data_IF_208719933958
#
_entry.id   IF_208719933958
#
_cell.length_a   1.000
_cell.length_b   1.000
_cell.length_c   1.000
_cell.angle_alpha   90.00
_cell.angle_beta   90.00
_cell.angle_gamma   90.00
#
_symmetry.space_group_name_H-M   'P 1'
#
loop_
_entity.id
_entity.type
_entity.pdbx_description
1 polymer ?
#
# COMPACT_ATOMS: atom_id res chain seq x y z
N UNK A 1 -11.55 -5.02 -23.84
CA UNK A 1 -13.08 -5.10 -23.59
C UNK A 1 -13.31 -5.00 -22.77
N UNK A 2 -12.17 -5.83 -21.37
CA UNK A 2 -12.66 -5.60 -19.54
C UNK A 2 -11.99 -4.30 -19.44
N UNK A 3 -12.38 -3.22 -20.02
CA UNK A 3 -11.99 -2.09 -19.32
C UNK A 3 -12.47 -1.06 -18.65
N UNK A 4 -12.66 -0.56 -17.42
CA UNK A 4 -13.55 0.21 -16.75
C UNK A 4 -13.31 1.94 -17.31
N UNK A 5 -14.05 2.57 -17.86
CA UNK A 5 -13.86 3.86 -18.79
C UNK A 5 -13.68 4.97 -17.26
N UNK A 6 -13.57 5.03 -16.41
CA UNK A 6 -13.19 5.40 -15.06
C UNK A 6 -12.26 5.36 -14.64
N UNK A 7 -11.65 3.85 -14.09
CA UNK A 7 -10.45 3.93 -13.80
C UNK A 7 -9.44 3.40 -13.93
N UNK A 8 -10.19 2.92 -15.29
CA UNK A 8 -8.93 1.98 -16.40
C UNK A 8 -8.29 0.83 -16.28
N UNK A 9 -8.81 0.58 -15.06
CA UNK A 9 -8.78 -1.06 -14.58
C UNK A 9 -9.61 -1.83 -15.01
N UNK A 10 -8.95 -3.41 -15.10
CA UNK A 10 -9.75 -4.37 -15.57
C UNK A 10 -11.49 -4.34 -14.86
N UNK A 11 -12.03 -4.59 -15.77
CA UNK A 11 -13.95 -5.18 -14.72
C UNK A 11 -13.49 -6.60 -14.81
N UNK A 12 -13.50 -6.67 -13.52
CA UNK A 12 -13.46 -8.28 -12.95
C UNK A 12 -15.17 -8.36 -12.52
N UNK A 13 -15.68 -9.96 -12.41
CA UNK A 13 -16.81 -10.45 -11.86
C UNK A 13 -17.21 -9.59 -10.62
N UNK A 14 -18.40 -9.55 -9.96
CA UNK A 14 -19.26 -9.45 -10.64
C UNK A 14 -19.70 -7.80 -11.62
N UNK A 15 -19.82 -8.23 -13.01
CA UNK A 15 -19.25 -7.34 -14.16
C UNK A 15 -20.57 -6.45 -14.48
N UNK A 16 -20.64 -5.47 -14.44
CA UNK A 16 -21.98 -4.39 -14.37
C UNK A 16 -21.93 -3.84 -16.03
N UNK A 17 -23.11 -3.71 -16.30
CA UNK A 17 -23.38 -3.19 -17.52
C UNK A 17 -24.28 -1.60 -17.12
N UNK A 18 -24.47 -1.44 -18.41
CA UNK A 18 -25.58 0.10 -19.00
C UNK A 18 -27.32 -1.04 -19.40
N UNK A 19 -27.69 -0.19 -19.98
CA UNK A 19 -28.57 -0.19 -20.91
C UNK A 19 -28.50 -0.61 -21.64
N UNK A 20 -27.49 0.10 -22.15
CA UNK A 20 -26.67 -0.27 -23.85
C UNK A 20 -25.41 -0.94 -23.80
N UNK A 21 -24.74 -1.25 -22.66
CA UNK A 21 -24.19 -2.92 -22.86
C UNK A 21 -22.70 -2.22 -22.38
N UNK A 22 -22.98 -0.97 -22.13
CA UNK A 22 -21.35 -0.23 -21.39
C UNK A 22 -20.76 -0.52 -20.28
N UNK A 23 -19.61 -1.22 -20.46
CA UNK A 23 -19.13 -1.80 -19.18
C UNK A 23 -18.52 -1.01 -17.94
N UNK A 24 -19.22 -1.22 -16.37
CA UNK A 24 -17.94 -0.48 -15.22
C UNK A 24 -18.12 -1.48 -14.02
N UNK A 25 -16.60 -0.87 -13.70
CA UNK A 25 -16.67 -1.88 -12.34
C UNK A 25 -17.43 -1.87 -11.36
N UNK A 26 -17.32 -2.55 -10.16
CA UNK A 26 -18.44 -2.41 -9.17
C UNK A 26 -17.48 -1.74 -8.00
N UNK A 27 -16.16 -0.89 -8.05
CA UNK A 27 -15.71 0.06 -7.44
C UNK A 27 -16.41 1.18 -7.88
N UNK A 28 -16.46 1.38 -9.11
CA UNK A 28 -16.86 2.93 -9.79
C UNK A 28 -18.08 2.98 -9.89
N UNK A 29 -19.06 2.05 -10.40
CA UNK A 29 -20.98 2.17 -10.33
C UNK A 29 -20.94 2.38 -9.04
N UNK A 30 -20.63 2.53 -7.34
CA UNK A 30 -21.40 3.42 -6.38
C UNK A 30 -21.43 5.05 -6.86
N UNK A 31 -20.34 5.45 -7.37
CA UNK A 31 -19.82 6.39 -7.49
C UNK A 31 -20.42 7.32 -8.94
N UNK A 32 -21.20 6.56 -9.37
CA UNK A 32 -21.82 7.15 -10.67
C UNK A 32 -23.00 7.16 -10.62
N UNK A 33 -23.56 8.47 -10.84
CA UNK A 33 -25.38 8.03 -11.78
C UNK A 33 -25.94 8.03 -12.51
N UNK A 34 -25.18 8.30 -14.07
CA UNK A 34 -25.01 7.86 -15.31
C UNK A 34 -23.90 6.84 -16.17
N UNK A 35 -24.01 6.63 -16.93
CA UNK A 35 -23.26 5.76 -17.57
C UNK A 35 -22.01 6.80 -18.34
N UNK A 36 -20.54 6.26 -18.01
CA UNK A 36 -19.81 7.64 -18.06
C UNK A 36 -19.34 7.57 -19.95
N UNK A 37 -19.81 6.37 -20.45
CA UNK A 37 -19.54 6.59 -21.90
C UNK A 37 -20.74 6.67 -22.75
N UNK A 38 -22.14 6.52 -22.32
CA UNK A 38 -23.46 6.50 -23.15
C UNK A 38 -24.84 7.63 -22.38
N UNK A 39 -23.96 8.38 -21.25
CA UNK A 39 -25.24 9.29 -20.29
C UNK A 39 -26.15 8.36 -20.27
N UNK A 40 -26.52 6.99 -20.58
CA UNK A 40 -27.61 6.79 -20.12
C UNK A 40 -27.82 6.12 -18.52
N UNK A 41 -28.97 5.37 -18.26
CA UNK A 41 -29.45 4.78 -17.06
C UNK A 41 -28.30 4.01 -17.01
N UNK A 42 -27.34 3.74 -15.76
CA UNK A 42 -26.33 2.57 -15.52
C UNK A 42 -27.05 1.17 -14.76
N UNK A 43 -28.14 1.57 -13.82
CA UNK A 43 -29.40 0.69 -13.26
C UNK A 43 -27.98 -0.58 -12.82
N UNK A 44 -28.33 -1.70 -12.47
CA UNK A 44 -27.91 -3.07 -11.59
C UNK A 44 -27.42 -4.20 -12.93
N UNK A 45 -27.36 -3.73 -13.71
CA UNK A 45 -27.70 -5.21 -14.59
C UNK A 45 -26.12 -6.10 -14.57
N UNK A 46 -26.34 -7.06 -14.39
CA UNK A 46 -25.15 -8.19 -14.58
C UNK A 46 -24.76 -8.26 -16.10
N UNK A 47 -23.35 -8.61 -16.49
CA UNK A 47 -23.43 -9.52 -17.52
C UNK A 47 -22.77 -10.73 -17.49
N UNK A 48 -23.99 -11.44 -17.36
CA UNK A 48 -23.74 -12.58 -17.31
C UNK A 48 -22.83 -13.68 -17.94
N UNK A 49 -22.88 -12.73 -19.38
CA UNK A 49 -22.11 -13.86 -20.84
C UNK A 49 -20.88 -13.03 -20.70
N UNK A 50 -20.48 -11.85 -19.83
CA UNK A 50 -19.03 -11.06 -20.11
C UNK A 50 -18.46 -11.82 -18.68
N UNK A 51 -19.02 -12.31 -17.93
CA UNK A 51 -18.77 -12.89 -16.78
C UNK A 51 -18.10 -14.22 -17.37
N UNK A 52 -19.08 -15.21 -17.76
CA UNK A 52 -18.30 -16.53 -18.44
C UNK A 52 -16.90 -16.75 -19.33
N UNK A 53 -17.05 -15.29 -20.01
CA UNK A 53 -15.93 -15.08 -20.72
C UNK A 53 -14.72 -15.00 -19.76
N UNK A 54 -15.06 -13.94 -18.94
CA UNK A 54 -13.99 -13.79 -17.67
C UNK A 54 -13.39 -14.58 -16.94
N UNK A 55 -14.01 -16.15 -16.56
CA UNK A 55 -13.67 -17.56 -16.39
C UNK A 55 -12.72 -17.85 -17.07
N UNK A 56 -12.55 -17.70 -18.21
CA UNK A 56 -12.49 -18.71 -19.18
C UNK A 56 -10.34 -18.23 -20.16
N UNK A 57 -10.68 -16.29 -19.54
CA UNK A 57 -9.55 -15.74 -19.94
C UNK A 57 -8.70 -15.35 -19.03
N UNK A 58 -7.25 -15.02 -19.00
CA UNK A 58 -6.25 -14.36 -18.14
C UNK A 58 -6.10 -13.36 -18.03
N UNK A 59 -5.91 -12.74 -16.79
CA UNK A 59 -5.58 -11.16 -17.13
C UNK A 59 -4.38 -10.67 -16.48
N UNK A 60 -3.62 -9.71 -17.03
CA UNK A 60 -2.14 -9.19 -16.71
C UNK A 60 -2.48 -8.75 -15.33
N UNK A 61 -1.34 -8.80 -14.29
CA UNK A 61 -1.32 -8.14 -12.91
C UNK A 61 -1.44 -6.81 -13.08
N UNK A 62 -2.18 -5.85 -12.48
CA UNK A 62 -2.41 -4.00 -12.84
C UNK A 62 -0.64 -3.40 -12.37
N UNK A 63 0.08 -4.29 -12.33
CA UNK A 63 1.88 -3.29 -11.90
C UNK A 63 2.43 -4.33 -12.96
N UNK A 64 1.62 -4.58 -14.54
CA UNK A 64 2.09 -5.20 -15.87
C UNK A 64 3.06 -3.77 -16.61
N UNK A 65 2.80 -2.89 -15.83
CA UNK A 65 3.35 -1.34 -16.27
C UNK A 65 4.60 -1.49 -16.10
N UNK A 66 4.62 -1.83 -14.61
CA UNK A 66 6.17 -1.87 -13.30
C UNK A 66 7.26 -2.90 -13.78
N UNK A 67 6.22 -3.69 -14.59
CA UNK A 67 7.61 -4.78 -15.16
C UNK A 67 6.81 -6.36 -14.36
N UNK A 68 5.44 -6.50 -13.90
CA UNK A 68 4.92 -7.76 -13.98
C UNK A 68 4.03 -8.34 -14.91
N UNK A 69 5.08 -9.02 -15.58
CA UNK A 69 4.47 -10.12 -16.85
C UNK A 69 3.40 -11.41 -16.28
N UNK A 70 3.25 -11.51 -15.13
CA UNK A 70 2.22 -12.04 -14.83
C UNK A 70 0.54 -12.05 -14.99
N UNK A 71 0.43 -13.15 -15.64
CA UNK A 71 -1.23 -13.33 -16.27
C UNK A 71 -1.74 -14.76 -15.57
N UNK A 72 -3.27 -13.95 -14.79
CA UNK A 72 -4.04 -14.86 -14.02
C UNK A 72 -5.50 -15.04 -14.38
N UNK A 73 -6.20 -15.81 -13.50
CA UNK A 73 -7.51 -16.04 -13.80
C UNK A 73 -7.74 -14.80 -13.09
N UNK A 74 -9.37 -14.14 -13.07
CA UNK A 74 -9.62 -13.16 -11.96
C UNK A 74 -9.99 -13.67 -10.54
N UNK A 75 -10.24 -14.88 -10.62
CA UNK A 75 -10.15 -15.36 -8.91
C UNK A 75 -8.96 -15.19 -7.92
N UNK A 76 -7.92 -15.23 -8.75
CA UNK A 76 -6.24 -15.14 -7.97
C UNK A 76 -5.45 -14.32 -8.34
N UNK A 77 -6.16 -13.66 -9.13
CA UNK A 77 -5.18 -11.66 -9.18
C UNK A 77 -5.19 -10.99 -8.42
N UNK A 78 -6.44 -10.95 -7.19
CA UNK A 78 -6.43 -10.31 -6.26
C UNK A 78 -5.12 -10.38 -5.20
N UNK A 79 -4.79 -11.85 -4.89
CA UNK A 79 -4.09 -12.36 -4.02
C UNK A 79 -2.66 -12.12 -4.64
N UNK A 80 -1.93 -12.41 -5.95
CA UNK A 80 -1.22 -11.93 -6.42
C UNK A 80 -0.87 -10.54 -6.52
N UNK A 81 -1.64 -9.81 -6.35
CA UNK A 81 -1.72 -7.79 -6.55
C UNK A 81 -0.76 -7.96 -4.56
N UNK A 82 -1.84 -8.44 -4.21
CA UNK A 82 -1.03 -7.86 -2.69
C UNK A 82 0.80 -8.40 -2.12
N UNK A 83 0.87 -9.37 -2.87
CA UNK A 83 2.10 -10.02 -2.69
C UNK A 83 3.11 -9.28 -3.60
N UNK A 84 2.64 -9.17 -4.73
CA UNK A 84 3.20 -8.86 -6.32
C UNK A 84 4.69 -8.04 -5.78
N UNK A 85 5.71 -8.46 -5.72
CA UNK A 85 7.39 -7.61 -5.99
C UNK A 85 7.38 -6.33 -6.34
N UNK A 86 6.65 -6.60 -7.71
CA UNK A 86 6.08 -5.04 -8.55
C UNK A 86 5.20 -3.74 -8.33
N UNK A 87 4.74 -4.29 -7.13
CA UNK A 87 4.13 -3.82 -6.45
C UNK A 87 4.85 -2.40 -5.36
N UNK A 88 4.35 -1.22 -6.38
CA UNK A 88 4.49 0.13 -5.57
C UNK A 88 4.78 0.22 -3.83
N UNK A 89 5.50 0.28 -3.25
CA UNK A 89 5.63 0.96 -1.82
C UNK A 89 5.14 1.85 -1.44
N UNK A 90 4.32 2.01 -0.43
CA UNK A 90 3.89 3.32 0.31
C UNK A 90 4.57 3.89 0.95
N UNK A 91 5.01 5.56 1.28
CA UNK A 91 5.62 5.95 2.20
C UNK A 91 5.21 5.38 3.63
N UNK A 92 6.58 4.83 3.86
CA UNK A 92 6.68 3.85 5.42
C UNK A 92 6.61 4.94 6.64
N UNK A 93 6.82 6.16 6.81
CA UNK A 93 6.89 7.04 7.80
C UNK A 93 5.30 6.94 7.97
N UNK A 94 4.96 6.70 9.57
CA UNK A 94 3.91 7.05 10.70
C UNK A 94 3.65 8.58 10.53
N UNK A 95 2.20 8.73 10.51
CA UNK A 95 1.53 9.70 10.23
C UNK A 95 0.76 9.72 8.65
N UNK A 96 -0.22 10.17 8.69
CA UNK A 96 -1.11 9.95 7.33
C UNK A 96 -0.87 10.95 6.42
N UNK A 97 0.18 11.84 6.52
CA UNK A 97 0.12 12.93 5.62
C UNK A 97 0.65 12.76 4.30
N UNK A 98 1.53 11.91 3.97
CA UNK A 98 2.69 11.59 2.77
C UNK A 98 1.58 10.38 1.65
N UNK A 99 1.31 10.69 0.71
CA UNK A 99 0.81 10.07 -0.42
C UNK A 99 1.58 9.47 -1.24
N UNK A 100 2.40 9.30 -1.13
CA UNK A 100 3.69 9.17 -1.88
C UNK A 100 3.85 7.54 -2.07
N UNK A 101 3.90 7.07 -3.71
CA UNK A 101 4.30 6.00 -3.53
C UNK A 101 4.78 5.45 -4.88
N UNK A 102 6.20 4.32 -4.86
CA UNK A 102 7.20 4.32 -5.91
C UNK A 102 7.71 3.05 -5.57
N UNK A 103 8.61 2.54 -6.63
CA UNK A 103 9.58 1.62 -6.28
C UNK A 103 10.59 1.31 -5.07
N UNK A 104 11.12 0.19 -4.64
CA UNK A 104 12.03 0.13 -3.45
C UNK A 104 13.18 1.14 -3.65
N UNK A 105 13.34 1.40 -4.56
CA UNK A 105 15.06 2.11 -4.48
C UNK A 105 14.58 3.40 -4.44
N UNK A 106 13.40 4.41 -4.52
CA UNK A 106 12.33 5.35 -4.64
C UNK A 106 12.10 5.79 -3.22
N UNK A 107 12.51 4.89 -2.03
CA UNK A 107 11.68 5.32 -0.92
C UNK A 107 12.77 5.90 -0.30
N UNK A 108 14.32 5.60 -0.57
CA UNK A 108 15.18 6.35 0.70
C UNK A 108 15.67 7.83 -0.17
N UNK A 109 15.39 8.06 -1.37
CA UNK A 109 15.36 9.08 -1.87
C UNK A 109 14.15 9.97 -1.31
N UNK A 110 13.01 9.38 -1.83
CA UNK A 110 11.67 9.85 -0.85
C UNK A 110 12.00 10.62 0.04
N UNK A 111 12.28 9.54 1.00
CA UNK A 111 12.47 10.05 2.77
C UNK A 111 13.19 10.80 2.96
N UNK A 112 14.86 11.08 2.30
CA UNK A 112 15.32 11.74 2.33
C UNK A 112 15.01 13.63 1.93
N UNK A 113 14.26 13.14 1.01
CA UNK A 113 14.12 14.75 0.42
C UNK A 113 12.39 15.25 1.01
N UNK A 114 11.97 14.55 1.17
CA UNK A 114 10.52 15.39 1.32
C UNK A 114 10.31 14.30 3.03
N UNK A 115 11.14 14.01 3.58
CA UNK A 115 10.84 13.76 5.34
C UNK A 115 12.03 14.23 6.28
N UNK A 116 12.50 15.59 6.06
CA UNK A 116 14.39 15.78 6.30
C UNK A 116 14.51 15.90 7.70
N UNK A 117 12.81 15.61 8.83
CA UNK A 117 13.61 15.75 10.21
C UNK A 117 13.72 14.25 10.45
N UNK A 118 13.26 13.37 9.48
CA UNK A 118 14.48 11.83 10.12
C UNK A 118 15.41 11.73 10.18
N UNK A 119 16.25 11.67 11.34
CA UNK A 119 17.34 11.26 11.65
C UNK A 119 17.74 10.15 11.28
N UNK A 120 19.48 10.13 10.16
CA UNK A 120 19.66 8.90 9.98
C UNK A 120 20.77 8.68 10.92
N UNK A 121 21.16 7.37 11.40
CA UNK A 121 22.54 6.73 11.95
C UNK A 121 23.32 6.06 11.53
N UNK A 122 24.52 5.99 11.56
CA UNK A 122 25.61 4.88 10.93
C UNK A 122 25.65 3.57 11.85
N UNK A 123 25.80 2.78 11.69
CA UNK A 123 26.20 1.57 12.53
C UNK A 123 25.34 0.73 12.90
N UNK A 124 25.43 -0.63 13.70
CA UNK A 124 24.99 -1.70 13.81
C UNK A 124 24.60 -1.84 15.21
N UNK A 125 24.79 -1.10 15.93
CA UNK A 125 24.76 -0.48 17.54
C UNK A 125 24.46 0.59 17.46
N UNK A 126 22.61 1.55 17.96
CA UNK A 126 22.84 2.82 18.09
C UNK A 126 22.01 2.99 19.19
N UNK A 127 21.84 4.36 19.44
CA UNK A 127 20.44 4.73 20.71
C UNK A 127 19.73 5.61 19.90
N UNK A 128 18.79 5.20 19.96
CA UNK A 128 17.32 5.90 19.61
C UNK A 128 16.80 6.63 20.49
N UNK A 129 17.39 7.95 21.17
CA UNK A 129 16.60 9.18 22.00
C UNK A 129 15.02 9.46 21.78
N UNK A 130 14.36 9.05 21.85
CA UNK A 130 12.58 9.91 22.53
C UNK A 130 12.43 10.81 22.95
N UNK A 131 12.96 12.00 22.19
CA UNK A 131 12.73 13.49 23.19
C UNK A 131 11.22 13.64 23.24
N UNK A 132 10.70 14.32 24.83
CA UNK A 132 9.44 14.74 25.02
C UNK A 132 8.70 13.91 25.35
N UNK A 133 8.75 12.36 25.64
CA UNK A 133 8.31 11.37 25.49
C UNK A 133 6.54 11.82 26.32
N UNK A 134 6.63 13.11 27.04
CA UNK A 134 5.53 12.77 28.33
C UNK A 134 4.30 14.48 27.39
N UNK A 135 4.20 14.45 26.17
CA UNK A 135 3.83 15.26 25.22
C UNK A 135 2.40 14.41 25.54
N UNK A 136 1.55 15.42 25.73
CA UNK A 136 -0.35 15.18 25.61
C UNK A 136 -0.47 14.31 24.27
N UNK A 137 -1.17 13.44 24.13
CA UNK A 137 -1.84 12.83 22.85
C UNK A 137 -1.15 11.87 22.14
N UNK A 138 -1.18 11.67 20.96
CA UNK A 138 -0.50 10.70 20.07
C UNK A 138 0.66 10.94 19.40
N UNK A 139 1.53 10.79 19.80
CA UNK A 139 3.05 11.11 18.80
C UNK A 139 3.48 9.85 18.45
N UNK A 140 4.60 10.11 17.33
CA UNK A 140 5.48 9.15 16.42
C UNK A 140 6.94 9.91 16.60
N UNK A 141 7.73 9.01 17.05
CA UNK A 141 9.15 9.26 17.00
C UNK A 141 9.65 8.63 15.78
N UNK A 142 10.19 9.19 15.15
CA UNK A 142 11.41 8.50 13.80
C UNK A 142 12.52 7.98 13.46
N UNK A 143 13.11 7.36 13.39
CA UNK A 143 14.71 7.09 13.25
C UNK A 143 14.92 6.53 12.16
N UNK A 144 16.03 6.71 11.24
CA UNK A 144 16.71 5.40 10.43
C UNK A 144 18.15 5.25 10.87
N UNK A 145 18.39 3.73 10.47
CA UNK A 145 19.38 3.24 10.95
C UNK A 145 20.30 2.50 9.75
N UNK A 146 21.26 2.70 9.60
CA UNK A 146 21.79 2.18 8.38
C UNK A 146 22.91 1.26 8.27
N UNK A 147 22.50 0.17 7.91
CA UNK A 147 23.95 -0.81 8.54
C UNK A 147 23.67 -2.20 7.30
N UNK A 148 24.97 -2.51 7.20
CA UNK A 148 25.04 -3.94 6.73
C UNK A 148 24.10 -3.84 5.16
N UNK A 149 24.60 -2.45 4.07
CA UNK A 149 24.18 -1.91 2.97
C UNK A 149 22.58 -1.85 2.79
N UNK A 150 22.00 -1.76 4.44
CA UNK A 150 20.37 -1.92 4.38
C UNK A 150 20.48 -1.01 5.28
N UNK A 151 18.87 -0.45 4.93
CA UNK A 151 18.44 0.80 6.04
C UNK A 151 17.16 0.12 6.50
N UNK A 152 17.05 0.25 7.71
CA UNK A 152 15.66 -0.11 9.37
C UNK A 152 15.26 1.52 9.61
N UNK A 153 13.87 1.49 9.63
CA UNK A 153 13.17 2.55 10.22
C UNK A 153 12.83 2.08 11.65
N UNK A 154 13.11 2.45 12.56
CA UNK A 154 12.85 2.51 13.90
C UNK A 154 11.62 3.37 14.28
N UNK A 155 10.37 3.05 14.40
CA UNK A 155 9.21 3.19 15.03
C UNK A 155 9.49 3.45 16.54
N UNK A 156 8.98 4.74 17.14
CA UNK A 156 8.26 4.53 18.54
C UNK A 156 7.02 5.49 18.41
N UNK A 157 5.88 4.50 18.72
CA UNK A 157 4.38 5.02 18.38
C UNK A 157 3.72 5.24 19.95
N UNK A 158 3.64 6.58 20.24
CA UNK A 158 2.94 6.66 21.68
C UNK A 158 1.41 6.31 21.42
N UNK A 159 0.40 5.86 22.04
CA UNK A 159 -1.36 5.48 21.76
C UNK A 159 -1.63 5.92 23.33
N UNK A 160 -2.67 6.99 22.81
CA UNK A 160 -4.17 7.02 24.10
C UNK A 160 -5.12 6.47 23.95
N UNK A 161 -5.13 5.57 25.13
CA UNK A 161 -6.70 4.83 25.12
C UNK A 161 -7.90 5.68 25.61
N UNK A 162 -9.06 5.25 25.52
CA UNK A 162 -10.14 6.05 26.32
C UNK A 162 -10.34 6.19 27.65
N UNK A 163 -9.49 5.54 27.80
CA UNK A 163 -9.27 5.08 29.67
C UNK A 163 -8.11 6.28 30.19
N UNK A 164 -7.23 6.84 29.48
CA UNK A 164 -6.75 7.45 29.35
C UNK A 164 -4.54 6.95 30.42
N UNK A 165 -5.18 5.63 29.65
CA UNK A 165 -3.98 5.52 29.64
C UNK A 165 -2.78 5.05 28.57
N UNK A 166 -1.54 5.24 28.73
CA UNK A 166 -1.02 5.80 27.63
C UNK A 166 0.13 3.70 27.32
N UNK A 167 0.43 4.21 26.48
CA UNK A 167 1.08 2.68 25.48
C UNK A 167 1.85 3.11 24.44
N UNK A 168 3.01 2.63 24.71
CA UNK A 168 4.07 2.82 23.87
C UNK A 168 4.90 1.72 23.22
N UNK A 169 4.69 1.74 21.69
CA UNK A 169 5.00 0.45 20.61
C UNK A 169 6.20 1.20 20.03
N UNK A 170 7.09 -0.20 20.19
CA UNK A 170 8.25 0.03 19.25
C UNK A 170 8.71 -1.19 18.32
N UNK A 171 8.82 -0.49 17.12
CA UNK A 171 8.66 -1.44 15.81
C UNK A 171 10.18 -1.19 14.88
N UNK A 172 10.95 -2.05 14.31
CA UNK A 172 11.85 -1.82 13.55
C UNK A 172 11.69 -2.72 12.29
N UNK A 173 11.77 -1.85 11.27
CA UNK A 173 11.06 -2.58 10.18
C UNK A 173 11.83 -1.84 9.19
N UNK A 174 12.22 -2.81 8.41
CA UNK A 174 13.66 -2.79 6.75
C UNK A 174 12.42 -2.45 5.96
N UNK A 175 13.77 -1.13 5.15
CA UNK A 175 13.14 -0.84 3.77
C UNK A 175 13.69 -1.55 2.88
N UNK A 176 12.99 -3.01 2.66
CA UNK A 176 13.25 -3.99 1.65
C UNK A 176 12.22 -5.05 1.17
N UNK A 177 12.61 -5.63 0.71
CA UNK A 177 11.51 -7.51 0.57
C UNK A 177 11.93 -7.63 2.17
N UNK A 178 10.42 -8.68 1.90
CA UNK A 178 9.94 -9.67 3.15
C UNK A 178 11.27 -10.95 3.77
N UNK A 179 11.22 -11.20 2.23
CA UNK A 179 12.41 -12.34 2.34
C UNK A 179 14.35 -12.26 2.90
N UNK A 180 14.60 -10.15 2.34
CA UNK A 180 15.56 -10.23 2.86
C UNK A 180 15.63 -9.55 4.42
N UNK A 181 14.39 -9.11 4.87
CA UNK A 181 13.70 -8.81 5.96
C UNK A 181 14.26 -10.96 6.91
N UNK A 182 13.68 -11.31 6.28
CA UNK A 182 13.80 -13.04 6.96
C UNK A 182 15.60 -13.24 7.21
N UNK A 183 16.17 -12.31 6.88
CA UNK A 183 17.93 -12.48 7.13
C UNK A 183 18.27 -11.66 8.66
N UNK A 184 17.51 -10.86 9.10
CA UNK A 184 18.00 -9.95 9.96
C UNK A 184 17.01 -10.03 11.46
N UNK A 185 17.50 -9.62 12.72
CA UNK A 185 16.91 -9.96 14.19
C UNK A 185 17.06 -8.42 14.24
N UNK A 186 16.42 -7.83 15.30
CA UNK A 186 16.49 -6.50 15.91
C UNK A 186 16.11 -7.02 17.42
N UNK A 187 17.04 -6.13 18.37
CA UNK A 187 16.69 -6.11 19.67
C UNK A 187 16.31 -4.73 20.20
N UNK A 188 15.37 -4.57 20.76
CA UNK A 188 15.00 -3.06 21.40
C UNK A 188 15.46 -3.64 23.06
N UNK A 189 16.29 -2.10 23.56
CA UNK A 189 16.38 -2.65 25.08
C UNK A 189 15.51 -1.38 25.35
N UNK A 190 15.31 -1.11 26.95
CA UNK A 190 15.14 -0.20 27.46
C UNK A 190 15.64 -0.46 29.03
N UNK A 191 16.65 0.24 28.96
CA UNK A 191 17.57 0.59 30.41
C UNK A 191 17.32 1.52 31.01
N UNK A 192 16.78 1.43 32.57
CA UNK A 192 16.70 2.19 33.67
C UNK A 192 17.34 2.17 34.48
#
# INVERSE_FOLDING_TARGET
LFECPVCFDYVLPPILQCQSGHLVCSNCRPKLTCCPTCRGPLGSIRNLAMEKVANSVLFPCKYASSGCEITLPHTEKADHEELCEFRPYSCPCPGASCKWQGSLDAVMPHLMHQHKSITTLQGEDIVFLATDINLPGAVDWVMMQSCFGFHFMLVLEKQEKYDGHQQFFAIVQLIGTRKQAENFAYRLELNG
#
